data_IF_424774507056
#
_entry.id   IF_424774507056
#
_cell.length_a   1.000
_cell.length_b   1.000
_cell.length_c   1.000
_cell.angle_alpha   90.00
_cell.angle_beta   90.00
_cell.angle_gamma   90.00
#
_symmetry.space_group_name_H-M   'P 1'
#
loop_
_entity.id
_entity.type
_entity.pdbx_description
1 polymer ?
#
# COMPACT_ATOMS: atom_id res chain seq x y z
N UNK A 1 -35.84 15.28 -1.84
CA UNK A 1 -34.93 14.28 -1.59
C UNK A 1 -35.95 13.14 -1.27
N UNK A 2 -35.94 11.93 -2.11
CA UNK A 2 -36.33 10.64 -2.38
C UNK A 2 -35.37 9.92 -1.55
N UNK A 3 -36.11 8.69 -0.83
CA UNK A 3 -35.06 7.69 -0.29
C UNK A 3 -34.29 7.11 -1.05
N UNK A 4 -34.35 6.91 -2.63
CA UNK A 4 -33.68 6.95 -3.36
C UNK A 4 -32.47 8.10 -3.83
N UNK A 5 -32.42 9.22 -3.54
CA UNK A 5 -31.69 9.79 -3.46
C UNK A 5 -30.70 9.90 -2.35
N UNK A 6 -31.43 9.50 -1.42
CA UNK A 6 -30.49 9.18 -0.22
C UNK A 6 -29.58 7.83 0.51
N UNK A 7 -30.13 7.13 -0.88
CA UNK A 7 -29.35 6.09 -0.83
C UNK A 7 -28.36 6.24 -1.85
N UNK A 8 -28.20 6.63 -2.90
CA UNK A 8 -27.29 7.04 -3.70
C UNK A 8 -26.11 7.94 -2.79
N UNK A 9 -26.66 9.07 -2.06
CA UNK A 9 -25.86 9.57 -1.58
C UNK A 9 -24.91 9.04 -0.52
N UNK A 10 -25.13 8.09 0.19
CA UNK A 10 -24.73 7.58 0.69
C UNK A 10 -24.08 6.15 0.40
N UNK A 11 -24.03 5.84 -1.03
CA UNK A 11 -23.34 4.82 -1.91
C UNK A 11 -22.30 5.76 -2.08
N UNK A 12 -21.89 6.99 -2.69
CA UNK A 12 -21.26 7.73 -3.25
C UNK A 12 -20.23 8.03 -2.23
N UNK A 13 -20.32 8.66 -0.91
CA UNK A 13 -19.61 8.72 0.51
C UNK A 13 -19.10 7.71 0.51
N UNK A 14 -19.66 6.26 0.69
CA UNK A 14 -19.02 4.60 0.98
C UNK A 14 -17.95 4.69 -0.08
N UNK A 15 -17.66 4.73 -1.04
CA UNK A 15 -17.17 4.75 -2.05
C UNK A 15 -15.82 5.72 -2.41
N UNK A 16 -16.22 6.93 -1.82
CA UNK A 16 -15.09 8.14 -1.60
C UNK A 16 -14.27 7.53 -0.49
N UNK A 17 -15.01 6.79 0.62
CA UNK A 17 -14.46 6.44 1.69
C UNK A 17 -13.47 4.73 1.42
N UNK A 18 -13.86 4.05 0.64
CA UNK A 18 -13.15 3.14 0.55
C UNK A 18 -11.77 3.45 -0.44
N UNK A 19 -12.05 4.54 -1.44
CA UNK A 19 -11.09 4.88 -2.34
C UNK A 19 -9.73 5.67 -1.12
N UNK A 20 -9.88 6.36 -0.33
CA UNK A 20 -9.62 6.93 0.51
C UNK A 20 -8.06 5.91 0.80
N UNK A 21 -8.78 5.02 1.79
CA UNK A 21 -8.11 3.72 2.34
C UNK A 21 -7.06 2.94 1.55
N UNK A 22 -7.91 2.74 0.26
CA UNK A 22 -7.51 2.13 -0.91
C UNK A 22 -5.87 2.80 -1.22
N UNK A 23 -5.82 4.44 -1.22
CA UNK A 23 -4.80 5.18 -1.76
C UNK A 23 -4.09 5.07 -0.51
N UNK A 24 -4.30 5.25 0.72
CA UNK A 24 -3.49 5.02 2.14
C UNK A 24 -2.43 3.88 2.19
N UNK A 25 -3.58 2.52 2.11
CA UNK A 25 -2.60 1.52 2.00
C UNK A 25 -1.86 1.54 0.80
N UNK A 26 -2.24 1.58 -0.02
CA UNK A 26 -1.39 1.17 -1.37
C UNK A 26 -0.09 2.08 -0.92
N UNK A 27 -0.03 3.45 -0.38
CA UNK A 27 1.13 4.79 -0.09
C UNK A 27 1.55 4.18 1.28
N UNK A 28 1.11 3.16 1.69
CA UNK A 28 2.01 2.75 3.25
C UNK A 28 2.90 2.08 2.75
N UNK A 29 2.33 0.36 1.73
CA UNK A 29 3.03 -0.41 0.96
C UNK A 29 4.40 0.23 0.11
N UNK A 30 3.99 1.01 -0.93
CA UNK A 30 5.01 1.49 -1.56
C UNK A 30 5.83 3.08 -0.99
N UNK A 31 5.73 3.04 0.43
CA UNK A 31 7.00 3.77 1.40
C UNK A 31 7.85 2.57 1.40
N UNK A 32 6.83 1.52 2.17
CA UNK A 32 8.13 0.31 2.46
C UNK A 32 8.94 -0.30 1.34
N UNK A 33 8.26 -0.35 0.10
CA UNK A 33 8.91 -0.65 -0.75
C UNK A 33 10.22 -0.05 -1.29
N UNK A 34 10.40 1.28 -1.27
CA UNK A 34 11.22 2.36 -1.07
C UNK A 34 12.38 2.17 -0.61
N UNK A 35 11.71 1.60 0.90
CA UNK A 35 12.93 1.38 1.98
C UNK A 35 13.50 0.28 1.78
N UNK A 36 12.90 -0.85 1.31
CA UNK A 36 13.83 -1.70 0.86
C UNK A 36 14.99 -1.34 -0.31
N UNK A 37 14.20 -0.97 -1.26
CA UNK A 37 15.41 -0.52 -2.49
C UNK A 37 16.42 0.52 -1.58
N UNK A 38 16.50 1.10 -0.67
CA UNK A 38 16.95 2.06 -0.32
C UNK A 38 18.25 1.42 1.04
N UNK A 39 18.20 0.66 1.14
CA UNK A 39 19.17 -0.85 2.00
C UNK A 39 20.02 -1.56 0.89
N UNK A 40 19.97 -1.14 -0.69
CA UNK A 40 20.97 -1.90 -1.79
C UNK A 40 22.06 -0.70 -1.53
N UNK A 41 22.73 -0.97 -1.14
CA UNK A 41 24.31 -0.01 -0.78
C UNK A 41 25.01 -0.12 -2.07
N UNK A 42 25.62 0.70 -2.94
CA UNK A 42 26.68 0.44 -3.94
C UNK A 42 28.02 0.07 -3.27
N UNK A 43 28.88 -0.60 -3.60
CA UNK A 43 30.58 -0.74 -3.23
C UNK A 43 31.14 0.36 -2.92
N UNK A 44 31.57 1.19 -2.40
CA UNK A 44 32.48 2.00 -2.32
C UNK A 44 34.17 1.73 -2.33
N UNK A 45 35.26 2.45 -3.02
CA UNK A 45 36.31 1.99 -3.37
C UNK A 45 37.66 2.61 -2.00
N UNK A 46 38.21 1.30 -1.76
CA UNK A 46 39.28 1.51 -0.30
C UNK A 46 40.26 0.54 0.01
N UNK A 47 40.94 0.55 1.10
CA UNK A 47 41.62 -0.36 1.59
C UNK A 47 40.78 -2.12 1.35
N UNK A 48 41.03 -2.67 0.74
CA UNK A 48 40.25 -3.91 0.62
C UNK A 48 39.80 -5.23 2.05
N UNK A 49 40.61 -4.80 3.18
CA UNK A 49 40.54 -5.15 4.06
C UNK A 49 39.19 -4.62 5.27
N UNK A 50 39.65 -3.25 4.78
CA UNK A 50 38.54 -2.27 5.92
C UNK A 50 37.48 -2.15 5.21
N UNK A 51 37.35 -2.30 3.53
CA UNK A 51 35.78 -2.73 2.76
C UNK A 51 34.81 -3.61 3.33
N UNK A 52 35.68 -4.61 3.32
CA UNK A 52 35.23 -6.37 3.65
C UNK A 52 34.72 -5.88 4.96
N UNK A 53 35.27 -5.79 5.98
CA UNK A 53 34.88 -5.73 7.87
C UNK A 53 34.04 -4.53 7.57
N UNK A 54 33.52 -3.58 7.09
CA UNK A 54 32.59 -2.69 6.68
C UNK A 54 31.28 -3.22 5.56
N UNK A 55 31.45 -4.06 4.63
CA UNK A 55 30.46 -4.21 4.32
C UNK A 55 30.11 -5.51 4.96
N UNK A 56 30.41 -6.61 5.30
CA UNK A 56 29.98 -7.52 6.74
C UNK A 56 29.28 -7.00 8.06
N UNK A 57 29.29 -6.25 8.43
CA UNK A 57 28.51 -5.61 9.43
C UNK A 57 27.61 -4.61 8.54
N UNK A 58 27.56 -4.00 7.59
CA UNK A 58 26.36 -3.11 7.15
C UNK A 58 25.75 -4.52 6.52
N UNK A 59 25.85 -5.33 6.24
CA UNK A 59 25.15 -6.56 5.66
C UNK A 59 23.81 -7.57 6.57
N UNK A 60 24.59 -7.26 7.84
CA UNK A 60 24.01 -8.20 8.44
C UNK A 60 23.62 -7.23 9.44
N UNK A 61 23.50 -5.80 9.27
CA UNK A 61 22.32 -4.94 9.92
C UNK A 61 21.47 -4.76 8.72
N UNK A 62 21.34 -4.78 7.50
CA UNK A 62 20.94 -4.62 6.57
C UNK A 62 19.69 -5.73 6.17
N UNK A 63 20.05 -7.17 6.35
CA UNK A 63 19.67 -8.32 6.34
C UNK A 63 18.29 -8.26 7.77
N UNK A 64 18.93 -7.76 8.99
CA UNK A 64 17.77 -7.37 10.25
C UNK A 64 16.91 -6.53 9.29
N UNK A 65 17.31 -5.32 9.13
CA UNK A 65 16.63 -4.28 8.35
C UNK A 65 15.28 -4.92 7.14
N UNK A 66 15.75 -5.50 6.46
CA UNK A 66 14.96 -6.55 5.53
C UNK A 66 14.22 -6.48 6.00
N UNK A 67 14.10 -7.85 7.20
CA UNK A 67 13.38 -8.93 7.72
C UNK A 67 12.17 -8.10 8.82
N UNK A 68 12.22 -6.79 9.05
CA UNK A 68 11.79 -5.67 9.71
C UNK A 68 10.52 -5.52 8.76
N UNK A 69 11.24 -4.75 7.56
CA UNK A 69 10.64 -4.29 6.65
C UNK A 69 9.48 -5.00 5.87
N UNK A 70 10.26 -6.43 5.28
CA UNK A 70 9.02 -7.17 4.36
C UNK A 70 8.09 -7.99 5.58
N UNK A 71 8.32 -7.90 6.77
CA UNK A 71 7.34 -8.37 7.70
C UNK A 71 6.00 -6.98 7.57
N UNK A 72 6.50 -5.94 7.45
CA UNK A 72 5.75 -5.04 7.79
C UNK A 72 4.67 -4.46 6.33
N UNK A 73 5.87 -4.79 5.01
CA UNK A 73 4.91 -5.17 3.73
C UNK A 73 3.95 -6.33 3.49
N UNK A 74 4.30 -7.58 4.01
CA UNK A 74 3.17 -8.33 3.92
C UNK A 74 2.16 -8.08 4.53
N UNK A 75 2.26 -7.47 5.92
CA UNK A 75 0.95 -7.31 6.60
C UNK A 75 0.07 -5.73 5.53
N UNK A 76 0.54 -4.80 5.01
CA UNK A 76 0.32 -3.86 4.35
C UNK A 76 -0.28 -3.83 3.53
N UNK A 77 0.82 -5.57 2.50
CA UNK A 77 -0.06 -6.07 1.38
C UNK A 77 -1.45 -7.01 1.49
N UNK A 78 -1.51 -7.73 2.39
CA UNK A 78 -3.18 -7.72 2.58
C UNK A 78 -4.27 -6.94 3.36
N UNK A 79 -3.68 -5.99 3.85
CA UNK A 79 -4.48 -4.76 4.27
C UNK A 79 -4.91 -3.73 2.56
N UNK A 80 -4.07 -3.18 1.92
CA UNK A 80 -4.23 -3.26 0.65
C UNK A 80 -4.75 -3.93 -0.57
N UNK A 81 -4.86 -5.17 -0.49
CA UNK A 81 -5.97 -6.23 -1.20
C UNK A 81 -7.28 -6.46 -0.49
N UNK A 82 -7.27 -5.99 0.59
CA UNK A 82 -8.67 -5.99 1.49
C UNK A 82 -9.03 -4.30 1.01
N UNK A 83 -8.50 -3.68 0.94
CA UNK A 83 -9.60 -1.90 0.88
C UNK A 83 -9.56 -2.38 -1.09
N UNK A 84 -8.72 -2.97 -1.59
CA UNK A 84 -9.25 -2.56 -3.43
C UNK A 84 -10.29 -3.40 -3.25
N UNK A 85 -10.76 -4.44 -3.12
CA UNK A 85 -12.00 -5.57 -2.78
C UNK A 85 -13.16 -4.69 -2.28
N UNK A 86 -12.93 -3.95 -1.22
CA UNK A 86 -13.97 -3.14 -0.58
C UNK A 86 -14.04 -2.02 -1.43
N UNK A 87 -13.35 -1.54 -2.49
CA UNK A 87 -13.42 0.03 -3.05
C UNK A 87 -13.98 -1.11 -4.39
N UNK A 88 -13.51 -2.01 -5.06
CA UNK A 88 -14.77 -2.49 -5.95
C UNK A 88 -15.85 -3.25 -5.69
N UNK A 89 -16.12 -2.76 -4.73
CA UNK A 89 -17.45 -3.34 -4.37
C UNK A 89 -18.45 -2.59 -3.66
N UNK A 90 -17.66 -1.26 -3.52
CA UNK A 90 -18.53 -0.11 -3.38
C UNK A 90 -18.75 0.89 -4.63
N UNK A 91 -17.87 0.79 -5.59
CA UNK A 91 -17.90 0.99 -6.86
C UNK A 91 -19.10 0.17 -7.96
N UNK A 92 -19.15 -0.95 -7.63
CA UNK A 92 -20.15 -1.48 -8.23
C UNK A 92 -21.39 -1.24 -7.87
N UNK A 93 -21.63 -1.35 -6.52
CA UNK A 93 -22.73 -0.63 -6.03
C UNK A 93 -23.11 0.79 -6.64
N UNK A 94 -22.22 1.72 -6.79
CA UNK A 94 -22.59 3.23 -7.24
C UNK A 94 -23.08 3.06 -8.52
N UNK A 95 -22.48 1.92 -9.51
CA UNK A 95 -23.03 1.97 -10.64
C UNK A 95 -23.83 1.03 -11.34
N UNK A 96 -24.79 0.42 -9.95
CA UNK A 96 -26.12 -0.09 -10.33
C UNK A 96 -27.19 1.04 -9.78
N UNK A 97 -27.06 1.61 -8.68
CA UNK A 97 -27.58 2.79 -8.37
C UNK A 97 -27.88 3.65 -9.50
N UNK A 98 -26.56 4.31 -10.26
CA UNK A 98 -26.52 5.27 -11.33
C UNK A 98 -27.00 4.66 -12.84
N UNK A 99 -27.41 3.34 -12.76
CA UNK A 99 -28.01 2.65 -14.04
C UNK A 99 -29.48 2.67 -13.55
N UNK A 100 -29.39 2.43 -12.30
CA UNK A 100 -31.19 2.15 -11.98
C UNK A 100 -32.21 3.53 -12.20
N UNK A 101 -31.34 4.81 -11.78
CA UNK A 101 -31.71 6.13 -12.19
C UNK A 101 -31.91 6.50 -13.21
N UNK A 102 -31.46 5.93 -14.40
CA UNK A 102 -31.51 5.88 -15.89
C UNK A 102 -32.66 5.54 -16.25
N UNK A 103 -33.40 4.07 -15.64
CA UNK A 103 -34.71 3.73 -16.59
C UNK A 103 -36.07 4.43 -15.60
#
# INVERSE_FOLDING_TARGET
MTPFDRLTRIADLLLQSRLARLRESAAARDRSRMALTALDVPRREGDPVAEAQIALRYQSWADARRAEINLTLARQTADWLRAQEEARIAFGKVQVLRQMRKK
#
